data_IF_394108204545
#
_entry.id   IF_394108204545
#
_cell.length_a   1.000
_cell.length_b   1.000
_cell.length_c   1.000
_cell.angle_alpha   90.00
_cell.angle_beta   90.00
_cell.angle_gamma   90.00
#
_symmetry.space_group_name_H-M   'P 1'
#
loop_
_entity.id
_entity.type
_entity.pdbx_description
1 polymer ?
#
# COMPACT_ATOMS: atom_id res chain seq x y z
N UNK A 1 13.41 16.79 3.43
CA UNK A 1 14.02 15.89 2.42
C UNK A 1 14.23 14.75 3.32
N UNK A 2 13.41 13.81 3.19
CA UNK A 2 13.81 12.42 4.01
C UNK A 2 13.84 11.42 2.70
N UNK A 3 15.17 11.29 2.09
CA UNK A 3 15.61 10.23 1.36
C UNK A 3 15.93 9.19 2.05
N UNK A 4 14.54 8.24 1.92
CA UNK A 4 14.70 6.61 2.43
C UNK A 4 15.48 6.07 0.95
N UNK A 5 16.91 5.54 1.48
CA UNK A 5 18.16 5.20 0.95
C UNK A 5 18.13 3.28 1.80
N UNK A 6 17.80 2.69 0.95
CA UNK A 6 17.80 1.47 1.61
C UNK A 6 17.89 0.29 0.37
N UNK A 7 18.95 0.20 -0.39
CA UNK A 7 19.37 -1.02 -1.63
C UNK A 7 18.34 -2.13 -1.28
N UNK A 8 16.70 -2.63 -1.94
CA UNK A 8 16.18 -3.24 -2.59
C UNK A 8 16.34 -3.76 -3.72
N UNK A 9 16.26 -5.19 -4.23
CA UNK A 9 16.17 -5.42 -5.76
C UNK A 9 15.20 -4.82 -6.29
N UNK A 10 15.33 -4.28 -7.37
CA UNK A 10 14.54 -2.96 -8.79
C UNK A 10 13.14 -4.12 -8.68
N UNK A 11 12.21 -4.49 -8.03
CA UNK A 11 10.81 -5.20 -8.26
C UNK A 11 10.31 -4.47 -9.79
N UNK A 12 10.92 -3.16 -9.75
CA UNK A 12 10.09 -2.39 -10.68
C UNK A 12 11.18 -1.62 -11.41
N UNK A 13 11.01 -1.45 -12.45
CA UNK A 13 12.36 -0.69 -13.49
C UNK A 13 12.06 0.51 -12.90
N UNK A 14 13.19 1.36 -13.39
CA UNK A 14 13.23 2.86 -12.56
C UNK A 14 11.58 3.61 -13.20
N UNK A 15 11.36 3.35 -14.89
CA UNK A 15 10.25 3.84 -14.84
C UNK A 15 9.06 3.76 -14.68
N UNK A 16 8.87 2.36 -14.30
CA UNK A 16 7.76 2.02 -13.57
C UNK A 16 7.65 2.34 -12.17
N UNK A 17 8.85 2.09 -11.07
CA UNK A 17 9.22 3.21 -9.53
C UNK A 17 8.44 4.43 -10.04
N UNK A 18 9.04 5.31 -11.51
CA UNK A 18 8.26 6.93 -11.20
C UNK A 18 7.03 6.78 -11.76
N UNK A 19 6.36 5.75 -12.38
CA UNK A 19 4.82 5.84 -12.15
C UNK A 19 4.42 5.55 -11.08
N UNK A 20 4.73 4.44 -10.45
CA UNK A 20 3.83 4.33 -9.01
C UNK A 20 3.85 5.69 -8.30
N UNK A 21 5.29 6.20 -8.19
CA UNK A 21 5.47 7.59 -7.04
C UNK A 21 4.58 8.62 -7.82
N UNK A 22 4.22 8.84 -9.06
CA UNK A 22 3.89 9.85 -9.66
C UNK A 22 2.30 9.56 -9.41
N UNK A 23 1.95 8.48 -9.46
CA UNK A 23 0.25 8.25 -9.56
C UNK A 23 0.09 8.46 -7.95
N UNK A 24 0.60 7.76 -7.05
CA UNK A 24 0.35 8.57 -5.84
C UNK A 24 0.83 9.66 -5.38
N UNK A 25 1.89 10.62 -5.90
CA UNK A 25 1.47 11.68 -5.98
C UNK A 25 0.42 12.46 -6.04
N UNK A 26 -0.25 11.93 -7.67
CA UNK A 26 -1.26 12.58 -8.00
C UNK A 26 -2.57 12.53 -7.14
N UNK A 27 -2.33 11.18 -6.44
CA UNK A 27 -3.99 10.77 -5.49
C UNK A 27 -3.69 11.86 -4.14
N UNK A 28 -2.27 11.86 -3.69
CA UNK A 28 -2.01 12.82 -2.69
C UNK A 28 -2.36 13.90 -2.82
N UNK A 29 -2.57 14.93 -4.04
CA UNK A 29 -2.88 16.61 -4.48
C UNK A 29 -4.08 16.93 -4.00
N UNK A 30 -4.81 15.33 -3.78
CA UNK A 30 -6.64 15.89 -4.09
C UNK A 30 -7.09 15.22 -2.59
N UNK A 31 -6.21 14.73 -1.71
CA UNK A 31 -6.78 13.97 -0.65
C UNK A 31 -5.41 14.61 0.65
N UNK A 32 -6.20 14.51 1.62
CA UNK A 32 -5.25 15.12 2.93
C UNK A 32 -4.79 14.38 3.37
N UNK A 33 -5.29 12.73 2.56
CA UNK A 33 -4.56 11.16 3.47
C UNK A 33 -3.04 11.11 2.64
N UNK A 34 -2.15 9.96 3.26
CA UNK A 34 -0.95 9.66 3.35
C UNK A 34 -1.20 8.26 2.73
N UNK A 35 -0.56 7.85 1.32
CA UNK A 35 -0.47 6.65 1.08
C UNK A 35 0.74 6.24 0.78
N UNK A 36 0.85 5.08 1.56
CA UNK A 36 2.34 3.99 1.06
C UNK A 36 2.08 2.83 0.30
N UNK A 37 3.37 2.28 -0.37
CA UNK A 37 3.16 1.35 -0.83
C UNK A 37 4.75 0.43 -0.86
N UNK A 38 4.05 -0.10 0.28
CA UNK A 38 5.59 -1.40 0.70
C UNK A 38 5.34 -2.94 -0.29
N UNK A 39 6.71 -3.17 -0.46
CA UNK A 39 6.43 -4.08 -1.29
C UNK A 39 7.65 -5.28 -0.92
N UNK A 40 7.71 -6.14 -0.68
CA UNK A 40 8.80 -7.69 -0.62
C UNK A 40 8.75 -8.83 -1.68
N UNK A 41 9.21 -9.75 -1.73
CA UNK A 41 9.48 -10.76 -2.49
C UNK A 41 8.61 -12.21 -1.76
N UNK A 42 8.05 -12.08 -0.23
CA UNK A 42 7.61 -13.21 0.24
C UNK A 42 6.87 -12.35 1.19
N UNK A 43 5.43 -13.06 1.99
CA UNK A 43 5.16 -12.83 2.77
C UNK A 43 5.35 -13.77 4.32
N UNK A 44 5.81 -13.21 5.42
CA UNK A 44 6.54 -13.78 6.83
C UNK A 44 5.16 -14.29 7.25
N UNK A 45 4.12 -13.87 6.98
CA UNK A 45 2.49 -14.26 7.61
C UNK A 45 1.83 -14.95 6.94
N UNK A 46 1.05 -15.87 7.23
CA UNK A 46 -0.01 -16.69 6.82
C UNK A 46 -0.92 -16.14 5.96
N UNK A 47 -1.58 -14.94 7.01
CA UNK A 47 -2.41 -13.27 6.42
C UNK A 47 -1.28 -12.31 6.24
N UNK A 48 -1.69 -11.70 4.92
CA UNK A 48 -0.90 -10.83 4.01
C UNK A 48 -1.81 -9.09 5.26
N UNK A 49 -2.88 -9.39 5.68
CA UNK A 49 -3.36 -8.40 6.20
C UNK A 49 -2.38 -8.02 7.89
N UNK A 50 -2.28 -9.15 8.01
CA UNK A 50 -1.04 -9.34 9.99
C UNK A 50 -0.10 -8.42 9.82
N UNK A 51 0.81 -9.08 8.47
CA UNK A 51 2.13 -8.48 7.83
C UNK A 51 2.19 -6.64 7.42
N UNK A 52 0.58 -6.68 7.28
CA UNK A 52 1.04 -4.73 6.58
C UNK A 52 0.60 -3.98 8.05
N UNK A 53 -0.42 -4.42 9.01
CA UNK A 53 -0.48 -4.12 10.02
C UNK A 53 0.70 -4.05 10.96
N UNK A 54 2.12 -4.84 10.97
CA UNK A 54 3.16 -4.74 11.46
C UNK A 54 4.01 -3.85 10.82
N UNK A 55 3.89 -3.56 9.27
CA UNK A 55 4.73 -2.77 8.86
C UNK A 55 3.92 -1.41 8.89
N UNK A 56 2.99 -0.95 9.46
CA UNK A 56 1.94 0.15 9.48
C UNK A 56 2.57 0.62 10.68
N UNK A 57 2.19 0.11 11.94
CA UNK A 57 2.57 0.32 13.24
C UNK A 57 4.24 0.98 13.30
N UNK A 58 4.90 -0.03 12.39
CA UNK A 58 6.37 0.13 12.50
C UNK A 58 7.05 1.19 11.84
N UNK A 59 6.43 1.35 11.05
CA UNK A 59 6.47 2.90 10.30
C UNK A 59 5.80 4.02 10.32
N UNK A 60 5.21 3.92 12.04
CA UNK A 60 4.20 4.85 12.33
C UNK A 60 3.73 5.87 11.51
N UNK A 61 2.53 4.97 11.11
CA UNK A 61 1.67 6.06 10.11
C UNK A 61 0.87 6.13 10.64
N UNK A 62 0.00 5.75 11.73
CA UNK A 62 -0.55 6.14 12.48
C UNK A 62 -0.68 7.55 12.96
N UNK A 63 0.38 8.21 13.50
CA UNK A 63 0.79 9.77 12.95
C UNK A 63 0.49 10.82 12.01
N UNK A 64 -0.44 10.53 11.99
CA UNK A 64 -1.28 11.52 10.66
C UNK A 64 -2.32 12.01 11.86
N UNK A 65 -2.28 13.32 11.64
CA UNK A 65 -3.48 14.47 12.62
C UNK A 65 -4.49 13.85 11.98
N UNK A 66 -5.49 13.63 10.58
CA UNK A 66 -6.19 13.03 10.59
C UNK A 66 -7.24 11.47 10.33
N UNK A 67 -5.79 10.54 10.63
CA UNK A 67 -5.94 8.83 10.69
C UNK A 67 -6.28 8.51 9.55
N UNK A 68 -5.84 9.71 8.00
CA UNK A 68 -6.39 9.06 6.86
C UNK A 68 -4.82 8.33 6.24
N UNK A 69 -4.25 7.57 6.74
CA UNK A 69 -3.06 6.88 6.41
C UNK A 69 -3.92 5.51 5.89
N UNK A 70 -2.99 5.24 4.26
CA UNK A 70 -3.28 3.73 3.52
C UNK A 70 -2.24 3.11 3.35
N UNK A 71 -2.11 2.18 4.03
CA UNK A 71 -0.70 1.08 3.15
C UNK A 71 -1.16 0.30 2.48
N UNK A 72 -0.30 -0.10 1.14
CA UNK A 72 -0.66 -1.16 0.29
C UNK A 72 0.66 -2.14 0.41
N UNK A 73 0.05 -3.16 0.89
CA UNK A 73 1.30 -4.45 0.92
C UNK A 73 0.92 -4.58 0.05
N UNK A 74 2.15 -5.60 -0.88
CA UNK A 74 2.34 -6.43 -2.05
C UNK A 74 3.76 -7.48 -1.52
N UNK A 75 3.04 -8.41 -1.33
CA UNK A 75 4.40 -9.70 -1.76
C UNK A 75 4.39 -10.37 -3.00
N UNK A 76 5.21 -10.10 -3.69
CA UNK A 76 5.49 -10.62 -4.87
C UNK A 76 5.48 -11.62 -5.76
N UNK A 77 6.07 -12.89 -4.96
CA UNK A 77 6.10 -14.17 -5.43
C UNK A 77 5.18 -14.94 -4.40
N UNK A 78 4.63 -14.77 -3.45
CA UNK A 78 3.14 -15.44 -3.17
C UNK A 78 2.14 -14.80 -3.75
N UNK A 79 1.78 -13.81 -4.86
CA UNK A 79 0.93 -13.00 -4.99
C UNK A 79 -0.01 -12.90 -4.31
N UNK A 80 0.49 -12.66 -3.10
CA UNK A 80 -0.57 -11.84 -1.83
C UNK A 80 -0.37 -10.24 -2.11
N UNK A 81 -1.77 -9.39 -1.30
CA UNK A 81 -1.90 -8.02 -1.40
C UNK A 81 -2.70 -7.99 0.03
N UNK A 82 -2.48 -6.88 0.50
CA UNK A 82 -3.15 -6.58 1.56
C UNK A 82 -3.67 -4.98 1.36
N UNK A 83 -4.30 -4.10 1.98
CA UNK A 83 -4.88 -2.75 2.16
C UNK A 83 -5.04 -2.76 3.16
N UNK A 84 -4.00 -1.66 4.41
CA UNK A 84 -4.60 -1.59 5.75
C UNK A 84 -4.78 -0.14 5.87
N UNK A 85 -5.98 -0.05 6.05
CA UNK A 85 -6.37 1.74 6.19
C UNK A 85 -6.38 2.19 7.58
N UNK A 86 -6.04 3.43 8.02
CA UNK A 86 -6.12 3.60 9.74
C UNK A 86 -7.74 4.31 9.73
N UNK A 87 -8.24 4.11 10.93
CA UNK A 87 -9.41 4.07 11.51
C UNK A 87 -10.15 5.11 11.09
N UNK A 88 -9.78 6.74 11.10
CA UNK A 88 -10.12 8.25 10.21
C UNK A 88 -10.64 7.48 8.82
N UNK A 89 -10.03 7.29 7.98
CA UNK A 89 -10.41 6.98 6.73
C UNK A 89 -11.66 5.72 6.30
N UNK A 90 -11.30 4.83 7.56
CA UNK A 90 -11.98 3.63 7.00
C UNK A 90 -13.71 3.77 7.66
N UNK A 91 -13.45 4.70 8.81
CA UNK A 91 -14.97 5.09 9.25
C UNK A 91 -15.86 6.02 8.18
N UNK A 92 -15.12 6.50 7.62
CA UNK A 92 -15.78 7.55 6.32
C UNK A 92 -16.03 6.69 5.12
N UNK A 93 -15.44 6.29 4.59
CA UNK A 93 -15.75 5.03 3.51
C UNK A 93 -16.91 3.34 4.06
N UNK A 94 -16.54 2.93 5.06
CA UNK A 94 -16.70 1.58 5.10
C UNK A 94 -16.24 0.76 4.76
N UNK A 95 -16.65 -0.38 4.96
CA UNK A 95 -15.90 -1.86 4.70
C UNK A 95 -16.27 -1.81 3.11
N UNK A 96 -18.03 -1.19 1.90
CA UNK A 96 -17.65 -2.00 1.09
C UNK A 96 -16.78 -1.13 0.09
N UNK A 97 -16.43 0.13 0.42
CA UNK A 97 -15.17 0.92 -0.33
C UNK A 97 -14.14 -0.52 -0.85
N UNK A 98 -13.86 -0.32 0.68
CA UNK A 98 -12.56 -1.42 0.72
C UNK A 98 -12.78 -2.80 0.11
N UNK A 99 -13.38 -3.87 -0.01
CA UNK A 99 -13.87 -4.58 -0.27
C UNK A 99 -13.77 -4.40 -1.60
N UNK A 100 -14.60 -3.65 -2.32
CA UNK A 100 -14.27 -3.01 -3.58
C UNK A 100 -12.80 -2.85 -4.53
N UNK A 101 -12.10 -2.28 -3.59
CA UNK A 101 -11.25 -1.64 -3.93
C UNK A 101 -10.25 -3.12 -3.94
N UNK A 102 -10.06 -3.47 -3.13
CA UNK A 102 -9.73 -5.45 -2.73
C UNK A 102 -9.52 -6.45 -4.43
N UNK A 103 -11.13 -6.14 -4.51
CA UNK A 103 -11.68 -6.78 -5.55
C UNK A 103 -11.22 -6.76 -7.00
N UNK A 104 -11.27 -5.09 -7.38
CA UNK A 104 -10.62 -4.62 -8.18
C UNK A 104 -9.19 -4.95 -8.33
N UNK A 105 -8.26 -4.46 -7.27
CA UNK A 105 -6.63 -4.76 -7.69
C UNK A 105 -6.59 -6.24 -7.79
N UNK A 106 -7.56 -7.40 -7.01
CA UNK A 106 -7.09 -8.89 -7.22
C UNK A 106 -7.20 -9.04 -8.74
N UNK A 107 -8.27 -8.33 -9.59
CA UNK A 107 -8.24 -8.43 -10.75
C UNK A 107 -7.11 -8.05 -12.01
N UNK A 108 -6.60 -7.16 -11.71
CA UNK A 108 -5.25 -6.57 -12.26
C UNK A 108 -4.13 -7.74 -11.78
N UNK A 109 -4.09 -7.69 -10.51
CA UNK A 109 -3.44 -9.00 -9.81
C UNK A 109 -3.01 -10.37 -10.73
N UNK A 110 -4.29 -11.17 -10.84
CA UNK A 110 -4.85 -12.32 -11.43
C UNK A 110 -4.59 -12.38 -12.84
N UNK A 111 -4.33 -10.59 -13.70
CA UNK A 111 -4.16 -11.03 -14.51
C UNK A 111 -2.26 -10.89 -15.29
N UNK A 112 -1.79 -10.91 -14.30
CA UNK A 112 -0.48 -10.54 -14.24
C UNK A 112 -0.18 -9.01 -14.61
N UNK A 113 -0.51 -8.21 -14.26
CA UNK A 113 -0.37 -6.45 -14.98
C UNK A 113 0.00 -6.10 -13.71
N UNK A 114 1.65 -6.17 -13.36
CA UNK A 114 2.10 -5.47 -11.98
C UNK A 114 2.62 -4.33 -12.29
#
# INVERSE_FOLDING_TARGET
MGLFSSARKLFFTSEENSRVVDAIRKAEQHTSGEIRVYIENRCKFVDPLDRAEEIFWGLKMDHTQYHNSVLLYVAVKDHQFAIFADKGIHEKLGNEFWQKEVAQMGRHFRENHY
#
